data_IF_857167689673
#
_entry.id   IF_857167689673
#
_cell.length_a   1.000
_cell.length_b   1.000
_cell.length_c   1.000
_cell.angle_alpha   90.00
_cell.angle_beta   90.00
_cell.angle_gamma   90.00
#
_symmetry.space_group_name_H-M   'P 1'
#
loop_
_entity.id
_entity.type
_entity.pdbx_description
1 polymer ?
#
# COMPACT_ATOMS: atom_id res chain seq x y z
N UNK A 1 9.43 4.69 10.52
CA UNK A 1 9.19 3.78 11.88
C UNK A 1 7.60 4.66 12.61
N UNK A 2 7.90 6.10 12.62
CA UNK A 2 6.33 6.74 12.70
C UNK A 2 5.44 6.79 12.09
N UNK A 3 5.19 6.52 10.64
CA UNK A 3 4.39 6.07 9.90
C UNK A 3 3.50 4.86 10.17
N UNK A 4 4.42 3.68 10.16
CA UNK A 4 4.00 2.31 11.02
C UNK A 4 3.13 2.51 12.34
N UNK A 5 3.71 3.37 13.33
CA UNK A 5 3.13 3.41 14.72
C UNK A 5 2.17 4.07 14.52
N UNK A 6 2.02 4.73 14.01
CA UNK A 6 0.63 5.91 13.98
C UNK A 6 -0.64 5.80 13.04
N UNK A 7 -0.11 4.08 11.87
CA UNK A 7 -1.38 3.87 11.03
C UNK A 7 -1.72 2.51 11.98
N UNK A 8 -0.82 2.16 12.28
CA UNK A 8 -1.00 0.68 12.90
C UNK A 8 -1.53 0.86 14.26
N UNK A 9 -1.23 1.75 15.14
CA UNK A 9 -2.52 1.93 16.41
C UNK A 9 -3.28 2.93 16.11
N UNK A 10 -3.48 3.70 14.82
CA UNK A 10 -4.85 5.26 15.08
C UNK A 10 -5.70 4.33 14.09
N UNK A 11 -5.40 3.42 13.16
CA UNK A 11 -6.50 2.93 11.87
C UNK A 11 -7.65 1.61 12.91
N UNK A 12 -8.21 2.07 13.32
CA UNK A 12 -9.25 0.79 13.94
C UNK A 12 -10.68 2.13 14.11
N UNK A 13 -11.77 0.90 14.35
CA UNK A 13 -13.11 1.88 13.87
C UNK A 13 -13.62 2.59 13.42
N UNK A 14 -13.08 2.72 11.96
CA UNK A 14 -13.06 3.45 10.67
C UNK A 14 -12.99 5.16 11.62
N UNK A 15 -11.93 5.27 12.48
CA UNK A 15 -11.12 5.90 12.95
C UNK A 15 -9.59 5.96 12.18
N UNK A 16 -8.57 7.09 12.42
CA UNK A 16 -7.26 6.58 12.28
C UNK A 16 -6.78 8.36 11.98
N UNK A 17 -5.38 8.13 11.59
CA UNK A 17 -4.76 8.89 11.26
C UNK A 17 -3.76 8.75 10.10
N UNK A 18 -3.80 8.75 8.74
CA UNK A 18 -3.42 8.85 7.40
C UNK A 18 -1.84 9.14 7.50
N UNK A 19 -0.70 8.52 8.22
CA UNK A 19 0.78 9.25 7.54
C UNK A 19 1.00 9.03 6.29
N UNK A 20 1.89 9.90 5.66
CA UNK A 20 2.24 10.02 4.47
C UNK A 20 3.67 10.42 4.09
N UNK A 21 4.46 9.32 3.66
CA UNK A 21 6.14 10.01 3.73
C UNK A 21 6.15 11.18 2.18
N UNK A 22 6.57 11.90 2.45
CA UNK A 22 6.96 13.00 1.53
C UNK A 22 8.58 13.40 1.14
N UNK A 23 8.88 13.29 0.37
CA UNK A 23 10.31 13.47 0.03
C UNK A 23 10.83 15.01 0.71
N UNK A 24 9.88 16.46 -0.06
CA UNK A 24 9.52 17.34 0.16
C UNK A 24 9.19 17.96 0.96
N UNK A 25 8.78 19.11 1.82
CA UNK A 25 7.84 19.72 1.72
C UNK A 25 6.49 20.15 1.00
N UNK A 26 6.97 20.48 -0.09
CA UNK A 26 6.03 21.49 -1.03
C UNK A 26 5.64 20.01 -1.74
N UNK A 27 5.88 18.85 -1.02
CA UNK A 27 5.29 17.35 -1.98
C UNK A 27 3.46 17.27 -0.92
N UNK A 28 3.92 18.07 0.17
CA UNK A 28 2.57 17.56 0.74
C UNK A 28 0.68 18.60 0.23
N UNK A 29 0.52 17.73 0.15
CA UNK A 29 -1.24 18.01 -0.56
C UNK A 29 -2.11 18.80 0.24
N UNK A 30 -2.12 17.74 1.55
CA UNK A 30 -2.77 18.41 2.66
C UNK A 30 -2.51 17.73 4.08
N UNK A 31 -3.02 18.41 4.80
CA UNK A 31 -2.75 17.82 6.62
C UNK A 31 -1.67 18.82 7.09
N UNK A 32 -0.79 17.90 8.03
CA UNK A 32 0.08 18.89 8.89
C UNK A 32 1.26 18.37 8.49
N UNK A 33 2.20 19.05 7.93
CA UNK A 33 3.90 18.57 7.25
C UNK A 33 4.64 18.44 9.00
N UNK A 34 5.59 17.60 8.97
CA UNK A 34 5.97 17.47 10.20
C UNK A 34 7.49 16.79 9.95
N UNK A 35 8.22 17.76 9.84
CA UNK A 35 9.93 17.63 9.48
C UNK A 35 10.80 16.62 10.75
N UNK A 36 12.00 16.25 10.16
CA UNK A 36 12.57 16.18 11.65
C UNK A 36 14.12 16.43 11.64
N UNK A 37 14.49 17.78 10.50
CA UNK A 37 15.85 18.72 10.32
C UNK A 37 14.75 19.64 10.30
N UNK A 38 15.80 20.79 10.42
CA UNK A 38 15.28 22.50 9.73
C UNK A 38 14.80 22.50 8.63
N UNK A 39 14.03 23.04 8.28
CA UNK A 39 12.94 22.94 6.61
C UNK A 39 12.02 23.54 6.97
N UNK A 40 11.22 23.91 5.99
CA UNK A 40 9.42 24.44 5.51
C UNK A 40 8.73 24.14 6.11
N UNK A 41 8.73 23.20 7.13
CA UNK A 41 7.66 22.15 7.65
C UNK A 41 6.67 23.18 8.54
N UNK A 42 5.15 22.48 8.71
CA UNK A 42 4.19 23.48 9.81
C UNK A 42 5.05 22.61 11.09
N UNK A 43 5.64 21.84 11.45
CA UNK A 43 6.19 21.70 12.69
C UNK A 43 7.60 20.69 12.35
N UNK A 44 8.66 21.01 12.94
CA UNK A 44 10.10 20.53 13.10
C UNK A 44 9.89 19.59 14.53
N UNK A 45 9.97 18.38 14.58
CA UNK A 45 10.14 18.05 15.64
C UNK A 45 11.94 17.26 16.04
N UNK A 46 12.76 18.19 16.94
CA UNK A 46 13.90 18.03 17.07
C UNK A 46 14.37 17.05 18.02
N UNK A 47 15.48 15.76 18.02
CA UNK A 47 15.87 15.37 19.06
C UNK A 47 16.50 14.26 18.83
N UNK A 48 17.18 13.77 20.02
CA UNK A 48 18.23 11.96 19.61
C UNK A 48 16.89 11.02 19.32
N UNK A 49 17.61 10.12 18.82
CA UNK A 49 16.56 8.61 18.40
C UNK A 49 15.83 8.58 19.55
N UNK A 50 16.23 8.21 20.58
CA UNK A 50 15.51 7.87 21.84
C UNK A 50 14.26 8.65 22.24
N UNK A 51 14.91 10.11 22.49
CA UNK A 51 13.69 11.47 22.72
C UNK A 51 12.46 11.11 21.56
N UNK A 52 12.88 10.89 19.89
CA UNK A 52 12.30 10.45 19.11
C UNK A 52 11.00 9.29 19.19
N UNK A 53 11.52 8.10 19.81
CA UNK A 53 11.37 7.16 20.37
C UNK A 53 9.81 7.70 21.31
N UNK A 54 10.55 7.84 22.53
CA UNK A 54 9.42 8.22 23.07
C UNK A 54 8.63 9.06 23.29
N UNK A 55 9.12 10.28 22.29
CA UNK A 55 7.95 11.40 21.72
C UNK A 55 6.68 10.66 21.47
N UNK A 56 7.07 10.17 20.17
CA UNK A 56 6.16 9.35 19.07
C UNK A 56 5.42 8.40 19.66
N UNK A 57 5.66 7.86 20.75
CA UNK A 57 4.98 6.64 21.63
C UNK A 57 4.29 7.13 22.12
N UNK A 58 4.47 8.43 22.99
CA UNK A 58 3.27 9.40 23.61
C UNK A 58 2.57 9.86 22.90
N UNK A 59 2.89 10.62 21.86
CA UNK A 59 1.86 11.33 20.55
C UNK A 59 0.97 10.35 20.29
N UNK A 60 1.18 8.72 19.68
CA UNK A 60 0.55 7.72 19.24
C UNK A 60 -0.29 7.47 20.49
N UNK A 61 -0.05 7.18 21.58
CA UNK A 61 -0.85 6.64 22.95
C UNK A 61 -2.47 8.10 22.81
N UNK A 62 -1.67 9.39 22.91
CA UNK A 62 -2.51 10.48 23.32
C UNK A 62 -3.49 10.80 22.11
N UNK A 63 -3.21 10.07 20.66
CA UNK A 63 -4.00 10.11 19.16
C UNK A 63 -5.08 8.88 19.67
N UNK A 64 -4.35 7.79 19.67
CA UNK A 64 -5.75 6.99 20.24
C UNK A 64 -6.74 7.14 21.42
N UNK A 65 -6.29 7.84 22.24
CA UNK A 65 -7.10 7.95 23.47
C UNK A 65 -8.27 9.18 22.59
N UNK A 66 -7.53 10.12 22.33
CA UNK A 66 -8.58 10.99 21.37
C UNK A 66 -9.71 10.44 20.20
N UNK A 67 -9.03 9.51 19.60
CA UNK A 67 -9.75 9.01 18.53
C UNK A 67 -10.57 7.52 19.49
N UNK A 68 -10.50 7.50 21.10
CA UNK A 68 -11.51 6.44 21.00
C UNK A 68 -11.00 5.13 20.83
N UNK A 69 -9.81 5.03 20.72
CA UNK A 69 -9.26 3.61 19.72
C UNK A 69 -8.49 2.64 21.08
N UNK A 70 -8.40 1.71 20.97
CA UNK A 70 -7.20 0.67 21.60
C UNK A 70 -5.95 0.74 21.01
N UNK A 71 -4.32 1.39 21.38
CA UNK A 71 -3.59 1.43 20.57
C UNK A 71 -2.97 -0.21 20.82
N UNK A 72 -3.01 -0.96 21.23
CA UNK A 72 -2.29 -1.99 21.69
C UNK A 72 -2.85 -3.45 20.80
N UNK A 73 -3.64 -3.17 19.84
CA UNK A 73 -4.41 -4.25 19.12
C UNK A 73 -4.38 -4.04 17.50
N UNK A 74 -4.33 -5.02 16.76
CA UNK A 74 -4.34 -4.83 15.45
C UNK A 74 -4.97 -6.12 14.74
N UNK A 75 -6.66 -5.57 14.46
CA UNK A 75 -7.35 -6.89 14.44
C UNK A 75 -7.63 -7.48 13.04
N UNK A 76 -7.07 -6.04 12.09
CA UNK A 76 -7.44 -6.19 10.87
C UNK A 76 -5.93 -7.07 9.85
N UNK A 77 -5.11 -7.10 11.08
CA UNK A 77 -3.78 -7.88 9.93
C UNK A 77 -4.26 -9.36 10.12
N UNK A 78 -5.20 -10.37 10.90
CA UNK A 78 -4.99 -11.45 11.20
C UNK A 78 -6.38 -11.52 9.65
N UNK A 79 -6.94 -11.45 9.17
CA UNK A 79 -7.98 -11.13 7.95
C UNK A 79 -7.05 -11.53 6.88
N UNK A 80 -6.17 -10.84 6.75
CA UNK A 80 -5.20 -10.83 5.28
C UNK A 80 -4.19 -12.15 5.47
N UNK A 81 -4.10 -12.58 6.84
CA UNK A 81 -3.29 -14.26 6.35
C UNK A 81 -4.21 -14.91 6.23
N UNK A 82 -5.10 -14.93 6.96
CA UNK A 82 -6.28 -16.53 6.77
C UNK A 82 -6.14 -16.69 5.20
N UNK A 83 -6.52 -15.19 4.53
CA UNK A 83 -6.78 -15.37 3.01
C UNK A 83 -5.17 -15.57 2.10
N UNK A 84 -4.35 -15.38 2.75
CA UNK A 84 -3.46 -15.83 2.30
C UNK A 84 -2.66 -17.27 2.70
N UNK A 85 -3.25 -18.00 3.44
CA UNK A 85 -3.06 -19.30 3.55
C UNK A 85 -3.94 -20.01 3.00
N UNK A 86 -5.49 -19.33 2.79
CA UNK A 86 -6.38 -20.11 1.91
C UNK A 86 -5.86 -20.12 0.52
N UNK A 87 -5.31 -19.35 0.08
CA UNK A 87 -4.67 -18.97 -1.45
C UNK A 87 -3.31 -19.95 -1.78
N UNK A 88 -2.64 -20.28 -0.36
CA UNK A 88 -1.71 -20.92 -0.29
C UNK A 88 -2.14 -22.79 -0.56
N UNK A 89 -2.74 -22.89 0.42
CA UNK A 89 -3.90 -24.26 0.34
C UNK A 89 -4.58 -24.41 -1.18
N UNK A 90 -5.11 -23.56 -1.52
CA UNK A 90 -5.06 -23.81 -3.02
C UNK A 90 -4.48 -24.07 -3.92
N UNK A 91 -3.35 -23.69 -4.00
CA UNK A 91 -2.19 -23.78 -4.49
C UNK A 91 -1.22 -25.07 -4.51
N UNK A 92 -1.41 -25.42 -3.46
CA UNK A 92 -0.71 -26.66 -3.22
C UNK A 92 -2.10 -28.01 -3.52
N UNK A 93 -3.46 -27.42 -3.75
CA UNK A 93 -3.99 -28.50 -4.03
C UNK A 93 -4.53 -28.81 -5.31
N UNK A 94 -3.75 -27.93 -6.13
CA UNK A 94 -4.12 -27.87 -7.80
C UNK A 94 -5.47 -27.12 -7.82
N UNK A 95 -6.01 -26.53 -6.81
CA UNK A 95 -7.45 -25.78 -7.41
C UNK A 95 -7.49 -24.22 -7.04
N UNK A 96 -6.03 -23.83 -7.55
CA UNK A 96 -6.40 -22.23 -7.00
C UNK A 96 -6.27 -21.87 -8.71
N UNK A 97 -7.46 -21.42 -8.98
CA UNK A 97 -7.67 -20.68 -9.79
C UNK A 97 -7.14 -19.10 -10.25
N UNK A 98 -6.71 -18.97 -11.27
CA UNK A 98 -5.83 -17.40 -11.99
C UNK A 98 -6.71 -16.60 -11.84
N UNK A 99 -6.63 -15.52 -11.38
CA UNK A 99 -7.90 -14.14 -11.77
C UNK A 99 -7.59 -13.79 -13.41
N UNK A 100 -8.85 -13.93 -14.03
CA UNK A 100 -8.82 -13.01 -15.81
C UNK A 100 -8.72 -12.16 -15.72
N UNK A 101 -7.11 -11.35 -16.18
CA UNK A 101 -7.22 -9.40 -16.49
C UNK A 101 -8.53 -9.22 -17.03
N UNK A 102 -8.82 -7.50 -16.27
CA UNK A 102 -9.81 -7.16 -17.19
C UNK A 102 -8.83 -6.06 -18.67
N UNK A 103 -7.58 -6.17 -18.12
CA UNK A 103 -7.03 -5.62 -19.49
C UNK A 103 -5.64 -6.12 -19.37
N UNK A 104 -5.33 -6.65 -20.85
CA UNK A 104 -4.23 -7.62 -20.72
C UNK A 104 -3.71 -7.21 -22.32
N UNK A 105 -2.23 -6.76 -21.84
CA UNK A 105 -0.64 -6.67 -23.40
C UNK A 105 0.33 -7.00 -23.22
N UNK A 106 1.45 -6.90 -23.80
CA UNK A 106 2.55 -7.38 -23.98
C UNK A 106 3.59 -6.99 -22.68
N UNK A 107 3.02 -5.77 -22.10
CA UNK A 107 3.62 -4.89 -20.92
C UNK A 107 3.04 -5.33 -19.23
N UNK A 108 1.85 -5.78 -19.80
CA UNK A 108 1.18 -5.00 -18.47
C UNK A 108 -0.46 -6.08 -18.52
N UNK A 109 -1.01 -6.82 -17.14
CA UNK A 109 -2.17 -7.50 -17.39
C UNK A 109 -2.84 -6.40 -16.02
N UNK A 110 -3.98 -5.90 -15.93
CA UNK A 110 -4.89 -5.19 -15.38
C UNK A 110 -5.84 -6.33 -14.77
N UNK A 111 -6.44 -5.84 -13.65
CA UNK A 111 -7.34 -6.44 -12.57
C UNK A 111 -7.79 -5.48 -11.70
N UNK A 112 -9.38 -5.23 -12.19
CA UNK A 112 -9.76 -4.45 -11.61
C UNK A 112 -11.78 -5.27 -11.48
N UNK A 113 -12.10 -5.00 -10.31
CA UNK A 113 -13.84 -5.15 -9.98
C UNK A 113 -14.82 -3.87 -10.65
N UNK A 114 -14.05 -2.82 -10.79
CA UNK A 114 -15.35 -1.40 -11.13
C UNK A 114 -14.69 -1.43 -12.77
N UNK A 115 -14.33 -2.40 -13.16
CA UNK A 115 -14.26 -2.50 -15.24
C UNK A 115 -13.05 -1.16 -15.77
N UNK A 116 -12.22 -0.80 -14.56
CA UNK A 116 -11.48 0.11 -14.88
C UNK A 116 -10.30 -0.87 -15.81
N UNK A 117 -9.72 -0.10 -16.87
CA UNK A 117 -8.70 -0.93 -17.82
C UNK A 117 -7.71 -0.48 -17.37
N UNK A 118 -8.10 0.73 -17.42
CA UNK A 118 -6.37 1.35 -17.33
C UNK A 118 -6.21 1.86 -15.92
N UNK A 119 -4.69 2.46 -15.66
CA UNK A 119 -4.62 3.48 -14.09
C UNK A 119 -5.20 5.09 -14.27
N UNK A 120 -5.48 5.40 -15.61
CA UNK A 120 -6.21 6.27 -15.29
C UNK A 120 -7.58 6.92 -15.86
N UNK A 121 -8.63 5.17 -15.60
CA UNK A 121 -9.86 5.36 -15.47
C UNK A 121 -9.81 5.14 -13.97
N UNK A 122 -8.80 4.16 -13.22
CA UNK A 122 -8.57 4.48 -11.98
C UNK A 122 -8.40 5.33 -10.93
N UNK A 123 -7.96 6.52 -11.52
CA UNK A 123 -7.60 7.32 -10.53
C UNK A 123 -8.75 8.38 -10.54
N UNK A 124 -9.50 8.52 -11.38
CA UNK A 124 -10.61 8.88 -11.78
C UNK A 124 -12.30 8.68 -10.30
N UNK A 125 -11.62 7.53 -10.24
CA UNK A 125 -12.54 6.72 -8.56
C UNK A 125 -12.43 7.90 -7.57
N UNK A 126 -13.74 8.16 -6.87
CA UNK A 126 -14.36 9.03 -5.67
C UNK A 126 -13.47 8.60 -4.27
N UNK A 127 -11.92 9.06 -4.11
CA UNK A 127 -11.78 8.54 -2.87
C UNK A 127 -10.61 9.97 -1.83
N UNK A 128 -10.81 9.77 -0.60
CA UNK A 128 -9.66 10.53 -0.08
C UNK A 128 -8.25 10.45 -0.31
N UNK A 129 -7.86 9.52 -0.59
CA UNK A 129 -6.28 9.32 -0.62
C UNK A 129 -6.33 8.07 -2.10
N UNK A 130 -4.96 7.96 -2.15
CA UNK A 130 -4.89 6.82 -3.29
C UNK A 130 -3.46 6.23 -2.54
N UNK A 131 -3.28 4.36 -2.12
CA UNK A 131 -2.30 4.11 -1.62
C UNK A 131 -1.57 3.00 -2.60
N UNK A 132 -0.24 3.26 -2.83
CA UNK A 132 0.59 2.31 -3.77
C UNK A 132 1.05 1.17 -2.98
N UNK A 133 0.45 0.15 -3.00
CA UNK A 133 1.34 -1.12 -3.06
C UNK A 133 1.87 -1.91 -3.40
N UNK A 134 3.03 -1.58 -3.68
CA UNK A 134 4.12 -2.30 -4.76
C UNK A 134 4.78 -3.32 -4.07
N UNK A 135 4.12 -4.87 -4.83
CA UNK A 135 4.92 -5.78 -4.17
C UNK A 135 6.40 -6.40 -5.19
N UNK A 136 7.14 -5.59 -5.54
CA UNK A 136 8.70 -5.45 -6.31
C UNK A 136 9.67 -5.68 -5.52
N UNK A 137 10.50 -5.80 -5.82
CA UNK A 137 12.05 -6.06 -5.30
C UNK A 137 12.41 -4.54 -5.17
N UNK A 138 12.70 -3.99 -3.85
CA UNK A 138 12.63 -2.53 -3.19
C UNK A 138 14.23 -1.94 -3.79
N UNK A 139 14.94 -2.91 -4.11
CA UNK A 139 16.31 -2.58 -4.38
C UNK A 139 16.79 -2.22 -5.94
N UNK A 140 16.05 -3.12 -6.99
CA UNK A 140 15.72 -3.17 -8.22
C UNK A 140 15.04 -2.08 -8.91
N UNK A 141 14.22 -2.09 -7.93
CA UNK A 141 12.72 -1.45 -8.60
C UNK A 141 12.40 0.07 -7.93
N UNK A 142 13.79 0.72 -7.40
CA UNK A 142 13.21 1.94 -6.49
C UNK A 142 12.83 2.96 -7.30
N UNK A 143 12.73 2.87 -9.20
CA UNK A 143 11.63 4.05 -9.45
C UNK A 143 10.65 4.02 -9.46
N UNK A 144 9.85 3.28 -8.65
CA UNK A 144 8.64 3.20 -8.98
C UNK A 144 8.43 4.13 -7.63
N UNK A 145 8.69 4.85 -6.79
CA UNK A 145 8.55 5.59 -5.39
C UNK A 145 8.13 6.67 -6.46
N UNK A 146 8.86 7.18 -7.50
CA UNK A 146 8.30 8.00 -8.06
C UNK A 146 6.80 7.86 -8.58
N UNK A 147 5.96 7.66 -9.08
CA UNK A 147 4.76 7.13 -8.95
C UNK A 147 3.87 7.82 -8.12
N UNK A 148 3.84 8.34 -6.62
CA UNK A 148 3.67 8.41 -5.60
C UNK A 148 3.58 10.00 -6.08
N UNK A 149 4.74 10.85 -6.40
CA UNK A 149 4.68 11.92 -6.17
C UNK A 149 3.88 12.35 -7.85
N UNK A 150 4.08 11.83 -8.25
CA UNK A 150 3.11 11.93 -9.97
C UNK A 150 1.93 11.76 -9.90
N UNK A 151 1.04 10.92 -9.12
CA UNK A 151 -0.07 10.49 -9.02
C UNK A 151 -0.38 11.75 -8.06
N UNK A 152 0.00 12.04 -6.62
CA UNK A 152 -0.50 12.92 -5.95
C UNK A 152 -0.54 14.35 -6.75
N UNK A 153 0.52 14.86 -7.70
CA UNK A 153 0.71 16.33 -8.24
C UNK A 153 -0.73 16.30 -9.64
N UNK A 154 -1.50 14.93 -9.69
CA UNK A 154 -2.01 14.63 -10.79
C UNK A 154 -3.90 15.15 -10.07
N UNK A 155 -3.54 14.02 -9.00
CA UNK A 155 -5.01 13.88 -8.13
C UNK A 155 -5.78 14.77 -7.80
N UNK A 156 -4.22 15.37 -6.65
CA UNK A 156 -4.50 16.79 -5.56
C UNK A 156 -4.82 16.18 -4.35
N UNK A 157 -4.73 14.41 -3.99
CA UNK A 157 -5.08 13.95 -3.02
C UNK A 157 -3.87 13.26 -2.37
N UNK A 158 -3.39 13.24 -1.19
CA UNK A 158 -2.54 12.23 -0.73
C UNK A 158 -2.32 11.24 -1.17
N UNK A 159 -1.25 10.62 -1.56
CA UNK A 159 -0.26 9.42 -2.01
C UNK A 159 0.31 8.79 -0.84
N UNK A 160 0.12 7.75 -0.48
CA UNK A 160 0.80 6.91 -0.29
C UNK A 160 1.79 5.62 -0.76
N UNK A 161 2.89 5.19 -0.53
CA UNK A 161 3.76 4.41 -1.37
C UNK A 161 4.37 3.36 -0.25
N UNK A 162 3.86 2.16 -0.59
CA UNK A 162 4.71 1.10 0.22
C UNK A 162 5.55 -0.18 -0.71
N UNK A 163 6.24 -0.84 0.26
CA UNK A 163 6.80 -1.85 0.02
C UNK A 163 6.16 -3.25 -0.13
N UNK A 164 5.59 -4.35 -0.74
CA UNK A 164 5.17 -4.94 0.05
C UNK A 164 6.14 -5.96 0.25
N UNK A 165 5.88 -7.06 1.10
CA UNK A 165 4.51 -7.16 1.88
C UNK A 165 4.34 -6.31 3.32
N UNK A 166 5.70 -5.62 3.63
CA UNK A 166 6.00 -4.90 4.74
C UNK A 166 4.61 -4.32 5.72
N UNK A 167 3.93 -3.43 4.45
CA UNK A 167 3.16 -2.69 5.33
C UNK A 167 1.51 -3.50 5.14
N UNK A 168 1.33 -5.05 5.28
CA UNK A 168 0.67 -5.72 5.73
C UNK A 168 0.85 -5.61 7.07
N UNK A 169 1.55 -5.56 7.83
CA UNK A 169 2.31 -5.07 9.14
C UNK A 169 2.37 -3.40 9.72
N UNK A 170 1.58 -2.60 8.70
CA UNK A 170 1.88 -1.40 9.18
C UNK A 170 0.64 -0.67 8.98
N UNK A 171 0.70 -0.14 7.62
CA UNK A 171 -0.20 0.80 6.73
C UNK A 171 -1.43 -0.04 6.95
N UNK A 172 -1.49 -1.47 6.76
CA UNK A 172 -2.79 -2.21 6.14
C UNK A 172 -3.65 -2.15 7.24
N UNK A 173 -2.88 -2.06 8.30
CA UNK A 173 -4.59 -1.66 9.53
C UNK A 173 -5.05 -0.55 9.09
N UNK A 174 -4.57 0.47 9.05
CA UNK A 174 -5.80 1.98 9.03
C UNK A 174 -6.22 1.88 7.56
N UNK A 175 -5.63 0.99 6.20
CA UNK A 175 -6.64 0.75 5.34
C UNK A 175 -7.61 -0.10 5.45
N UNK A 176 -7.50 -0.95 5.88
CA UNK A 176 -8.68 -1.76 6.49
C UNK A 176 -9.75 -1.72 7.56
N UNK A 177 -9.11 -0.63 8.89
CA UNK A 177 -9.89 -0.66 9.87
C UNK A 177 -10.15 0.80 10.15
N UNK A 178 -9.51 1.69 9.59
CA UNK A 178 -9.65 2.99 9.62
C UNK A 178 -10.78 3.62 8.86
N UNK A 179 -10.97 5.11 8.28
CA UNK A 179 -11.28 5.38 7.26
C UNK A 179 -11.71 4.78 6.02
N UNK A 180 -12.92 4.05 5.77
CA UNK A 180 -12.77 3.08 4.53
C UNK A 180 -13.04 4.13 3.60
N UNK A 181 -11.94 5.17 2.90
CA UNK A 181 -12.52 6.20 2.20
C UNK A 181 -11.42 6.38 1.31
N UNK A 182 -10.09 5.01 1.00
CA UNK A 182 -9.26 5.35 -0.32
C UNK A 182 -9.25 4.10 -1.40
N UNK A 183 -8.55 4.86 -2.03
CA UNK A 183 -8.43 3.91 -3.46
C UNK A 183 -6.88 2.92 -3.60
N UNK A 184 -6.65 1.72 -4.16
CA UNK A 184 -5.66 0.88 -3.97
C UNK A 184 -4.89 0.43 -5.22
N UNK A 185 -4.14 1.12 -5.85
CA UNK A 185 -3.23 0.55 -7.00
C UNK A 185 -2.03 -1.06 -6.32
N UNK A 186 -2.08 -2.19 -6.35
CA UNK A 186 -1.15 -3.11 -6.35
C UNK A 186 -0.31 -3.28 -7.32
N UNK A 187 0.77 -2.87 -7.20
CA UNK A 187 1.78 -3.35 -8.35
C UNK A 187 2.38 -4.43 -7.74
N UNK A 188 2.36 -5.96 -8.86
CA UNK A 188 3.23 -7.14 -8.83
C UNK A 188 3.78 -7.37 -10.17
N UNK A 189 5.23 -7.80 -10.02
CA UNK A 189 5.45 -8.59 -11.38
C UNK A 189 5.82 -10.06 -11.09
N UNK A 190 6.17 -10.46 -12.20
CA UNK A 190 6.88 -11.92 -12.15
C UNK A 190 8.07 -11.92 -11.78
N UNK A 191 8.90 -12.64 -11.13
CA UNK A 191 10.12 -12.90 -10.94
C UNK A 191 11.02 -13.14 -11.74
N UNK A 192 11.98 -12.50 -11.75
CA UNK A 192 12.88 -12.64 -12.98
C UNK A 192 13.84 -14.56 -12.51
N UNK A 193 14.01 -14.73 -11.11
CA UNK A 193 14.05 -15.91 -10.44
C UNK A 193 13.48 -16.01 -9.25
N UNK A 194 12.96 -17.30 -8.85
CA UNK A 194 12.52 -17.40 -7.88
C UNK A 194 13.59 -18.58 -7.14
N UNK A 195 12.93 -18.95 -5.39
CA UNK A 195 13.61 -19.52 -4.29
C UNK A 195 12.58 -20.23 -3.77
N UNK A 196 12.95 -21.28 -3.81
CA UNK A 196 12.51 -22.46 -3.05
C UNK A 196 12.36 -22.40 -1.63
N UNK A 197 11.45 -22.47 -0.83
CA UNK A 197 11.29 -22.63 0.51
C UNK A 197 11.34 -24.07 1.28
N UNK A 198 12.19 -24.16 1.93
CA UNK A 198 12.71 -25.47 2.96
C UNK A 198 11.12 -26.02 3.48
N UNK A 199 10.85 -27.52 2.34
CA UNK A 199 9.74 -28.00 3.54
C UNK A 199 8.31 -27.41 2.56
N UNK A 200 8.02 -26.34 1.86
CA UNK A 200 6.70 -26.13 1.38
C UNK A 200 6.57 -26.67 -0.37
N UNK A 201 5.47 -26.29 -0.83
CA UNK A 201 5.24 -26.82 -1.90
C UNK A 201 4.98 -25.79 -3.05
N UNK A 202 5.33 -24.55 -2.31
CA UNK A 202 5.35 -23.13 -2.85
C UNK A 202 6.50 -22.42 -2.69
N UNK A 203 6.90 -21.92 -3.54
CA UNK A 203 8.20 -20.68 -3.83
C UNK A 203 7.69 -19.09 -3.27
N UNK A 204 8.94 -18.62 -2.93
CA UNK A 204 8.61 -17.34 -2.28
C UNK A 204 7.73 -16.23 -3.35
N UNK A 205 7.98 -16.68 -4.81
CA UNK A 205 7.02 -15.85 -5.74
C UNK A 205 5.54 -16.08 -5.44
N UNK A 206 5.38 -17.39 -5.48
CA UNK A 206 3.69 -17.98 -5.16
C UNK A 206 3.64 -17.21 -3.62
N UNK A 207 4.50 -16.83 -2.99
CA UNK A 207 4.16 -16.52 -1.34
C UNK A 207 3.63 -15.20 -1.45
N UNK A 208 4.59 -14.22 -2.29
CA UNK A 208 4.43 -13.02 -2.52
C UNK A 208 2.96 -12.51 -3.02
N UNK A 209 2.47 -13.41 -4.27
CA UNK A 209 1.58 -13.36 -4.78
C UNK A 209 0.53 -13.48 -3.93
N UNK A 210 0.35 -14.76 -3.04
CA UNK A 210 -0.58 -14.95 -2.34
C UNK A 210 -0.86 -14.08 -1.45
N UNK A 211 -0.28 -13.31 -0.90
CA UNK A 211 0.09 -12.62 -0.23
C UNK A 211 -0.98 -10.97 -0.63
N UNK A 212 -0.35 -10.59 -1.58
CA UNK A 212 -1.10 -9.53 -2.28
C UNK A 212 -2.10 -9.60 -3.21
N UNK A 213 -3.02 -11.15 -3.20
CA UNK A 213 -4.39 -11.15 -3.22
C UNK A 213 -4.97 -11.37 -2.62
N UNK A 214 -4.38 -12.07 -1.40
CA UNK A 214 -5.03 -11.95 -0.03
C UNK A 214 -5.62 -10.27 0.68
N UNK A 215 -4.72 -9.67 0.40
CA UNK A 215 -4.23 -8.32 0.97
C UNK A 215 -5.85 -7.51 -0.61
N UNK A 216 -5.48 -7.77 -1.49
CA UNK A 216 -6.42 -7.34 -2.73
C UNK A 216 -7.73 -7.47 -1.99
N UNK A 217 -8.07 -8.82 -1.81
CA UNK A 217 -9.43 -9.43 -1.44
C UNK A 217 -9.98 -8.82 -0.01
N UNK A 218 -9.41 -8.49 0.99
CA UNK A 218 -9.76 -8.34 2.47
C UNK A 218 -10.04 -6.58 2.04
N UNK A 219 -9.29 -5.61 1.07
CA UNK A 219 -9.46 -4.51 0.68
C UNK A 219 -10.92 -4.36 0.09
N UNK A 220 -11.33 -5.20 -0.99
CA UNK A 220 -12.64 -5.49 -1.72
C UNK A 220 -13.68 -5.55 -0.67
N UNK A 221 -13.63 -6.59 0.19
CA UNK A 221 -14.78 -6.66 1.24
C UNK A 221 -15.02 -5.82 1.96
N UNK A 222 -13.87 -5.04 2.21
CA UNK A 222 -14.88 -3.68 2.97
C UNK A 222 -14.73 -2.57 1.75
N UNK A 223 -15.41 -3.34 0.60
CA UNK A 223 -16.00 -2.40 -0.31
C UNK A 223 -15.08 -1.36 -1.32
N UNK A 224 -13.79 -1.48 -0.79
CA UNK A 224 -12.51 -0.23 -1.15
C UNK A 224 -12.39 -0.63 -2.53
N UNK A 225 -12.23 0.59 -3.63
CA UNK A 225 -12.16 0.14 -5.30
C UNK A 225 -10.19 -0.50 -5.28
N UNK A 226 -10.29 -1.65 -5.82
CA UNK A 226 -8.75 -1.78 -6.07
C UNK A 226 -8.45 -2.48 -7.60
N UNK A 227 -7.51 -1.93 -7.89
CA UNK A 227 -6.83 -2.09 -9.26
C UNK A 227 -5.46 -2.64 -8.94
N UNK A 228 -5.60 -3.94 -9.43
CA UNK A 228 -3.64 -4.56 -9.28
C UNK A 228 -3.29 -4.47 -10.74
N UNK A 229 -2.21 -4.22 -10.92
CA UNK A 229 -1.45 -4.13 -12.26
C UNK A 229 -0.09 -4.56 -12.13
N UNK A 230 -0.64 -6.29 -13.14
CA UNK A 230 0.80 -6.92 -13.02
C UNK A 230 1.96 -6.72 -13.98
N UNK A 231 3.28 -6.76 -14.13
CA UNK A 231 4.25 -5.94 -14.81
C UNK A 231 4.88 -7.24 -15.21
N UNK A 232 4.67 -7.44 -16.90
CA UNK A 232 5.24 -8.98 -17.69
C UNK A 232 6.76 -8.23 -17.84
N UNK A 233 7.03 -7.03 -18.32
CA UNK A 233 7.95 -6.42 -18.69
C UNK A 233 8.50 -5.01 -17.43
N UNK A 234 9.31 -4.88 -16.24
CA UNK A 234 9.19 -3.91 -15.32
C UNK A 234 9.30 -2.62 -16.10
N UNK A 235 10.66 -2.75 -16.92
CA UNK A 235 11.23 -1.61 -17.53
C UNK A 235 10.06 -0.60 -18.12
N UNK A 236 9.08 -1.59 -19.50
CA UNK A 236 8.61 -1.29 -20.40
C UNK A 236 7.30 -0.87 -19.79
N UNK A 237 6.47 -1.78 -18.62
CA UNK A 237 5.50 -1.34 -17.73
C UNK A 237 5.64 0.10 -17.06
N UNK A 238 6.86 0.20 -16.36
CA UNK A 238 7.18 1.32 -15.61
C UNK A 238 6.95 2.78 -16.91
N UNK A 239 7.57 2.16 -17.85
CA UNK A 239 7.38 4.05 -18.79
C UNK A 239 6.25 3.91 -19.64
N UNK A 240 5.48 3.01 -19.57
CA UNK A 240 4.13 3.22 -19.75
C UNK A 240 3.03 3.75 -18.58
N UNK A 241 3.58 3.17 -17.04
CA UNK A 241 2.44 3.78 -16.26
C UNK A 241 3.20 5.55 -16.28
N UNK A 242 4.32 5.69 -16.54
CA UNK A 242 4.37 6.96 -16.56
C UNK A 242 3.69 7.95 -17.46
N UNK A 243 3.73 7.19 -18.82
CA UNK A 243 3.02 7.74 -20.03
C UNK A 243 1.57 8.35 -19.68
N UNK A 244 0.99 6.93 -18.70
CA UNK A 244 -0.91 7.25 -18.42
C UNK A 244 -0.41 8.10 -17.56
N UNK A 245 0.35 8.33 -16.43
CA UNK A 245 -0.26 9.48 -15.34
C UNK A 245 -0.21 10.88 -16.15
N UNK A 246 0.90 10.81 -17.04
CA UNK A 246 1.10 12.08 -17.28
C UNK A 246 -0.07 12.92 -18.47
N UNK A 247 -1.01 11.88 -19.19
CA UNK A 247 -1.69 12.00 -19.68
C UNK A 247 -3.27 12.20 -19.20
N UNK A 248 -3.03 12.32 -17.55
CA UNK A 248 -4.56 11.97 -16.59
C UNK A 248 -4.34 13.66 -16.39
#
# INVERSE_FOLDING_TARGET
>A
WVEQLIAESTGKNQQGRLPVIIEHPDDAISGLSIGFTNGDFDLVVEGTLGEQFILWEWVTALLCYLLKVDPFDQPNVIEAKERTESILSSIKNGTFVQPIPSYEDHEISTYSDDSCNNLTEFLKVDSKYVAIMAYLNKEDDKQFIQLRKLIASKVKKPVTFGWGPRFLHSTGQIHKGGQLNGSFIQITSTPMTTLEIPGQSFDFAELIMAQALGDGMALRECKLPVIRIHLKDRQKAFQKLLKEIESF
#
